data_IF_963624267043
#
_entry.id   IF_963624267043
#
_cell.length_a   1.000
_cell.length_b   1.000
_cell.length_c   1.000
_cell.angle_alpha   90.00
_cell.angle_beta   90.00
_cell.angle_gamma   90.00
#
_symmetry.space_group_name_H-M   'P 1'
#
loop_
_entity.id
_entity.type
_entity.pdbx_description
1 polymer ?
#
# COMPACT_ATOMS: atom_id res chain seq x y z
N UNK A 1 29.09 7.05 21.83
CA UNK A 1 27.30 6.86 21.50
C UNK A 1 27.36 5.84 20.85
N UNK A 2 26.16 5.24 21.30
CA UNK A 2 25.65 4.06 20.93
C UNK A 2 25.20 3.73 19.50
N UNK A 3 26.05 3.14 18.59
CA UNK A 3 25.46 3.08 17.43
C UNK A 3 24.16 2.15 16.81
N UNK A 4 23.38 2.34 17.49
CA UNK A 4 21.93 1.73 17.42
C UNK A 4 20.97 2.60 16.97
N UNK A 5 20.31 1.84 15.89
CA UNK A 5 18.92 2.58 15.44
C UNK A 5 18.09 1.86 15.94
N UNK A 6 16.83 2.30 16.39
CA UNK A 6 15.99 1.39 17.25
C UNK A 6 14.29 1.78 16.00
N UNK A 7 13.51 0.93 15.61
CA UNK A 7 12.77 1.51 14.93
C UNK A 7 11.25 0.42 15.89
N UNK A 8 10.59 1.55 15.76
CA UNK A 8 8.72 0.94 16.28
C UNK A 8 8.34 0.57 14.97
N UNK A 9 7.80 -0.56 14.98
CA UNK A 9 6.53 -1.29 14.34
C UNK A 9 7.28 -2.27 13.52
N UNK A 10 6.97 -3.15 12.61
CA UNK A 10 7.82 -4.44 12.16
C UNK A 10 7.21 -4.45 10.93
N UNK A 11 6.11 -3.28 10.16
CA UNK A 11 5.33 -3.12 9.12
C UNK A 11 6.15 -3.00 8.09
N UNK A 12 5.85 -2.63 6.95
CA UNK A 12 6.38 -2.41 5.13
C UNK A 12 7.41 -1.16 5.31
N UNK A 13 7.76 -0.53 6.19
CA UNK A 13 8.61 0.71 6.52
C UNK A 13 9.20 0.40 7.18
N UNK A 14 9.13 -0.26 8.70
CA UNK A 14 9.84 -0.70 9.30
C UNK A 14 10.91 -1.49 8.93
N UNK A 15 10.35 -2.73 8.67
CA UNK A 15 11.18 -3.78 8.32
C UNK A 15 12.27 -3.44 6.77
N UNK A 16 11.57 -2.65 5.84
CA UNK A 16 12.85 -1.82 4.97
C UNK A 16 13.53 -0.67 5.53
N UNK A 17 13.20 -0.15 6.58
CA UNK A 17 14.17 0.42 7.35
C UNK A 17 15.19 -0.39 7.82
N UNK A 18 14.95 -1.10 8.81
CA UNK A 18 15.46 -2.09 9.66
C UNK A 18 16.70 -2.82 8.23
N UNK A 19 16.33 -3.36 7.42
CA UNK A 19 17.08 -3.78 6.49
C UNK A 19 18.33 -2.61 5.37
N UNK A 20 17.85 -1.71 5.42
CA UNK A 20 18.66 -0.48 4.46
C UNK A 20 19.75 0.04 5.62
N UNK A 21 19.47 0.21 7.07
CA UNK A 21 20.16 0.39 8.07
C UNK A 21 21.55 -0.68 8.08
N UNK A 22 20.49 -1.80 8.31
CA UNK A 22 22.10 -2.68 8.77
C UNK A 22 22.54 -2.96 7.57
N UNK A 23 22.15 -2.97 6.18
CA UNK A 23 23.45 -3.33 5.27
C UNK A 23 24.54 -2.06 5.16
N UNK A 24 23.92 -0.80 5.68
CA UNK A 24 24.90 0.25 5.87
C UNK A 24 25.82 0.16 6.74
N UNK A 25 25.82 -1.25 8.24
CA UNK A 25 26.15 -1.42 8.61
C UNK A 25 26.05 -1.14 10.44
N UNK A 26 25.16 -0.22 10.81
CA UNK A 26 24.35 -0.04 11.82
C UNK A 26 23.62 -1.36 12.49
N UNK A 27 23.15 -1.15 13.64
CA UNK A 27 22.94 -2.02 14.10
C UNK A 27 21.56 -1.39 14.79
N UNK A 28 20.39 -2.44 14.38
CA UNK A 28 19.11 -2.14 14.31
C UNK A 28 18.29 -2.95 15.43
N UNK A 29 17.43 -2.30 16.43
CA UNK A 29 16.20 -3.28 16.89
C UNK A 29 15.33 -2.49 16.88
N UNK A 30 14.10 -3.51 15.90
CA UNK A 30 12.87 -3.55 15.78
C UNK A 30 12.02 -3.80 16.98
N UNK A 31 11.45 -2.56 17.60
CA UNK A 31 10.19 -3.15 18.05
C UNK A 31 8.50 -3.40 17.79
N UNK A 32 8.54 -4.65 18.08
CA UNK A 32 7.18 -5.45 17.36
C UNK A 32 6.53 -5.58 18.12
N UNK A 33 5.37 -4.60 18.69
CA UNK A 33 4.05 -4.96 19.83
C UNK A 33 3.19 -6.35 19.52
N UNK A 34 2.84 -7.03 18.01
CA UNK A 34 2.46 -8.22 17.98
C UNK A 34 3.72 -9.13 17.92
N UNK A 35 3.49 -10.56 18.61
CA UNK A 35 2.27 -10.83 18.50
C UNK A 35 1.23 -10.67 19.90
N UNK A 36 1.91 -10.04 21.07
CA UNK A 36 1.66 -10.04 21.90
C UNK A 36 0.75 -9.17 22.54
N UNK A 37 0.45 -7.63 21.57
CA UNK A 37 -0.56 -6.86 21.21
C UNK A 37 -1.13 -6.97 20.20
N UNK A 38 -1.92 -7.41 19.90
CA UNK A 38 -2.97 -7.68 18.90
C UNK A 38 -3.01 -6.41 18.10
N UNK A 39 -3.84 -6.11 17.21
CA UNK A 39 -4.31 -5.51 16.26
C UNK A 39 -5.55 -5.81 15.76
N UNK A 40 -6.71 -5.36 15.42
CA UNK A 40 -7.99 -5.63 14.33
C UNK A 40 -7.58 -6.64 12.84
N UNK A 41 -6.63 -6.17 12.61
CA UNK A 41 -5.94 -6.16 11.11
C UNK A 41 -5.44 -7.66 11.18
N UNK A 42 -4.47 -7.66 12.10
CA UNK A 42 -2.92 -8.10 11.58
C UNK A 42 -3.65 -9.79 12.56
N UNK A 43 -3.09 -10.93 11.78
CA UNK A 43 -3.42 -12.12 11.90
C UNK A 43 -2.10 -12.69 12.99
N UNK A 44 -1.01 -12.52 12.62
CA UNK A 44 0.02 -13.23 12.52
C UNK A 44 0.73 -12.41 13.54
N UNK A 45 2.47 -12.77 14.11
CA UNK A 45 3.39 -12.13 14.59
C UNK A 45 4.60 -11.69 13.53
N UNK A 46 4.34 -11.95 12.39
CA UNK A 46 5.12 -12.23 10.92
C UNK A 46 4.98 -10.26 11.05
N UNK A 47 6.43 -9.76 10.18
CA UNK A 47 6.94 -8.90 10.20
C UNK A 47 6.29 -8.41 8.10
N UNK A 48 6.02 -7.03 8.10
CA UNK A 48 5.90 -6.84 6.97
C UNK A 48 4.07 -7.68 6.26
N UNK A 49 3.50 -7.85 7.07
CA UNK A 49 2.42 -8.53 6.88
C UNK A 49 1.32 -7.69 6.43
N UNK A 50 0.55 -8.24 5.09
CA UNK A 50 -0.76 -7.48 4.38
C UNK A 50 -1.92 -7.73 4.65
N UNK A 51 -2.38 -6.60 5.62
CA UNK A 51 -3.89 -6.76 6.44
C UNK A 51 -4.69 -6.32 4.80
N UNK A 52 -5.16 -5.54 4.20
CA UNK A 52 -5.67 -5.18 2.65
C UNK A 52 -5.53 -5.99 1.65
N UNK A 53 -4.86 -5.69 0.70
CA UNK A 53 -4.86 -6.31 -0.72
C UNK A 53 -3.46 -7.43 -0.98
N UNK A 54 -3.71 -8.37 -1.78
CA UNK A 54 -2.08 -9.02 -1.69
C UNK A 54 -1.30 -8.57 -2.79
N UNK A 55 -1.47 -7.21 -3.41
CA UNK A 55 -0.75 -6.52 -4.36
C UNK A 55 -0.11 -5.40 -3.89
N UNK A 56 1.50 -5.00 -4.56
CA UNK A 56 1.87 -3.66 -4.78
C UNK A 56 1.62 -3.17 -6.04
N UNK A 57 0.38 -3.72 -7.03
CA UNK A 57 -0.17 -2.55 -8.20
C UNK A 57 0.88 -3.00 -9.12
N UNK A 58 0.91 -2.02 -9.88
CA UNK A 58 1.32 -2.07 -11.29
C UNK A 58 2.70 -2.27 -11.27
N UNK A 59 3.57 -3.30 -12.27
CA UNK A 59 4.96 -3.60 -11.87
C UNK A 59 5.54 -2.58 -13.05
N UNK A 60 4.78 -1.97 -14.11
CA UNK A 60 5.01 -1.08 -14.69
C UNK A 60 5.43 0.41 -14.80
N UNK A 61 7.29 0.34 -14.73
CA UNK A 61 8.16 1.36 -14.73
C UNK A 61 8.68 2.01 -15.49
N UNK A 62 7.50 2.05 -16.83
CA UNK A 62 8.03 2.79 -17.92
C UNK A 62 6.72 3.48 -18.03
N UNK A 63 5.35 3.60 -17.63
CA UNK A 63 4.05 4.05 -17.95
C UNK A 63 3.44 4.10 -16.54
N UNK A 64 3.61 3.96 -15.35
CA UNK A 64 2.97 3.63 -13.68
C UNK A 64 4.12 4.38 -12.92
N UNK A 65 3.67 5.46 -12.51
CA UNK A 65 4.48 5.94 -11.44
C UNK A 65 4.66 4.97 -9.82
N UNK A 66 3.65 3.93 -9.57
CA UNK A 66 4.22 3.14 -8.48
C UNK A 66 5.50 2.11 -8.75
N UNK A 67 5.14 1.57 -10.26
CA UNK A 67 6.24 0.67 -11.10
C UNK A 67 7.72 1.34 -11.03
N UNK A 68 7.91 2.90 -11.15
CA UNK A 68 8.46 3.45 -11.15
C UNK A 68 9.15 3.53 -9.55
N UNK A 69 8.02 3.77 -8.59
CA UNK A 69 8.81 3.48 -7.46
C UNK A 69 9.03 1.97 -6.99
N UNK A 70 8.76 1.12 -7.76
CA UNK A 70 9.06 -0.43 -7.49
C UNK A 70 10.68 -0.18 -8.22
N UNK A 71 10.92 0.25 -8.91
CA UNK A 71 11.92 0.07 -9.85
C UNK A 71 13.21 1.09 -8.85
N UNK A 72 12.93 1.93 -8.59
CA UNK A 72 13.91 3.11 -7.24
C UNK A 72 14.24 1.63 -6.51
N UNK A 73 13.28 1.68 -5.61
CA UNK A 73 13.04 0.43 -4.80
C UNK A 73 14.68 -0.61 -4.74
N UNK A 74 14.24 -1.23 -6.03
CA UNK A 74 15.19 -2.33 -6.45
C UNK A 74 16.50 -1.75 -6.54
N UNK A 75 16.57 -1.00 -7.54
CA UNK A 75 17.54 -0.48 -7.71
C UNK A 75 18.42 0.20 -6.36
N UNK A 76 17.62 0.44 -4.97
CA UNK A 76 18.31 0.74 -3.90
C UNK A 76 18.42 -0.78 -3.25
N UNK A 77 18.68 -1.98 -3.70
CA UNK A 77 18.54 -2.85 -2.55
C UNK A 77 17.63 -3.27 -2.07
N UNK A 78 16.01 -2.86 -1.87
CA UNK A 78 15.23 -2.96 -1.04
C UNK A 78 14.63 -4.26 -1.07
N UNK A 79 14.48 -4.33 0.33
CA UNK A 79 14.01 -5.86 0.70
C UNK A 79 12.60 -6.56 0.29
N UNK A 80 11.62 -5.70 0.43
CA UNK A 80 10.05 -5.57 0.19
C UNK A 80 9.93 -5.58 -1.15
N UNK A 81 10.93 -5.30 -1.76
CA UNK A 81 10.21 -5.95 -3.57
C UNK A 81 11.44 -7.33 -3.86
N UNK A 82 12.20 -6.89 -3.37
CA UNK A 82 13.11 -8.50 -3.44
C UNK A 82 12.06 -9.91 -3.22
N UNK A 83 11.24 -9.72 -1.48
CA UNK A 83 10.77 -10.97 -1.08
C UNK A 83 9.35 -10.58 -2.14
N UNK A 84 8.90 -9.27 -2.10
CA UNK A 84 7.49 -9.28 -3.12
C UNK A 84 8.18 -10.00 -4.65
N UNK A 85 9.13 -10.07 -5.03
CA UNK A 85 9.84 -10.79 -6.62
C UNK A 85 9.67 -12.78 -6.34
N UNK A 86 10.51 -12.89 -5.00
CA UNK A 86 10.60 -14.33 -4.33
C UNK A 86 9.15 -15.11 -5.19
N UNK A 87 7.98 -14.36 -3.53
CA UNK A 87 6.84 -14.34 -3.10
C UNK A 87 5.63 -14.11 -4.35
N UNK A 88 5.98 -14.46 -6.01
CA UNK A 88 4.90 -13.41 -6.39
C UNK A 88 4.07 -14.31 -6.79
N UNK A 89 2.67 -13.84 -7.11
CA UNK A 89 1.61 -14.92 -7.59
C UNK A 89 1.00 -14.15 -9.37
N UNK A 90 0.84 -15.24 -10.03
CA UNK A 90 0.01 -14.27 -11.38
C UNK A 90 -0.71 -13.00 -11.39
N UNK A 91 -0.84 -11.99 -12.25
CA UNK A 91 -1.43 -10.52 -11.48
C UNK A 91 -1.95 -10.22 -13.05
N UNK A 92 -1.73 -10.93 -14.10
CA UNK A 92 -1.55 -9.52 -15.24
C UNK A 92 -0.83 -8.35 -15.27
N UNK A 93 0.34 -8.12 -14.85
CA UNK A 93 0.87 -6.96 -15.38
C UNK A 93 0.88 -6.47 -13.73
N UNK A 94 0.45 -6.40 -12.31
CA UNK A 94 0.52 -6.13 -11.56
C UNK A 94 1.45 -7.26 -10.85
N UNK A 95 2.08 -6.87 -9.31
CA UNK A 95 2.87 -7.73 -8.70
C UNK A 95 1.86 -7.72 -7.54
N UNK A 96 1.77 -8.92 -7.41
CA UNK A 96 0.73 -9.56 -6.68
C UNK A 96 1.47 -10.97 -5.68
N UNK A 97 1.28 -11.00 -4.59
CA UNK A 97 2.06 -11.86 -3.87
C UNK A 97 0.79 -13.01 -3.13
N UNK A 98 1.82 -14.30 -2.60
CA UNK A 98 1.36 -14.83 -1.60
C UNK A 98 1.59 -14.34 -0.13
N UNK A 99 0.53 -13.92 0.43
CA UNK A 99 0.78 -13.07 1.48
C UNK A 99 1.41 -13.49 2.61
N UNK A 100 1.45 -14.50 3.21
CA UNK A 100 1.42 -15.26 4.03
C UNK A 100 3.36 -15.68 3.94
N UNK A 101 3.33 -16.25 2.80
CA UNK A 101 4.63 -16.76 2.72
C UNK A 101 5.69 -15.51 2.58
N UNK A 102 5.25 -14.40 2.19
CA UNK A 102 6.02 -12.74 1.53
C UNK A 102 6.23 -12.21 2.89
N UNK A 103 5.07 -12.62 3.95
CA UNK A 103 5.62 -12.14 5.62
C UNK A 103 6.75 -12.88 6.08
N UNK A 104 6.33 -14.38 5.83
CA UNK A 104 7.03 -15.10 6.62
C UNK A 104 8.98 -14.96 6.08
N UNK A 105 8.94 -14.74 4.41
CA UNK A 105 10.27 -14.97 4.07
C UNK A 105 10.96 -13.50 4.04
N UNK A 106 10.08 -11.89 4.60
CA UNK A 106 10.43 -10.78 5.60
C UNK A 106 11.24 -10.91 6.33
N UNK A 107 10.41 -12.04 7.45
CA UNK A 107 10.85 -12.25 8.59
C UNK A 107 12.00 -13.05 8.92
N UNK A 108 11.80 -14.01 8.40
CA UNK A 108 13.26 -14.74 7.90
C UNK A 108 14.22 -14.18 7.55
N UNK A 109 14.27 -13.37 6.54
CA UNK A 109 15.18 -12.47 6.33
C UNK A 109 15.69 -11.71 7.18
N UNK A 110 14.67 -10.73 7.89
CA UNK A 110 15.00 -9.75 8.87
C UNK A 110 16.25 -10.67 10.11
N UNK A 111 15.43 -11.42 10.46
CA UNK A 111 15.80 -12.28 11.70
C UNK A 111 17.47 -13.15 11.26
N UNK A 112 17.53 -13.45 10.46
CA UNK A 112 19.00 -14.28 10.02
C UNK A 112 20.19 -13.23 9.52
N UNK A 113 19.66 -11.78 9.43
CA UNK A 113 20.44 -10.71 9.26
C UNK A 113 21.14 -10.00 10.73
N UNK A 114 22.66 -10.01 10.71
CA UNK A 114 23.77 -10.25 11.97
C UNK A 114 23.98 -8.99 12.85
N UNK A 115 22.90 -8.34 11.91
CA UNK A 115 22.86 -6.68 12.99
C UNK A 115 21.55 -6.36 13.51
N UNK A 116 20.56 -7.13 12.66
CA UNK A 116 19.23 -7.06 13.37
C UNK A 116 18.53 -7.85 14.14
N UNK A 117 18.11 -6.99 15.24
CA UNK A 117 17.54 -7.85 16.61
C UNK A 117 15.69 -7.37 16.51
N UNK A 118 14.69 -8.04 16.95
CA UNK A 118 13.35 -8.57 16.79
C UNK A 118 13.10 -8.46 18.36
N UNK A 119 12.28 -7.25 18.94
CA UNK A 119 12.15 -7.30 20.62
C UNK A 119 10.64 -7.24 20.45
N UNK A 120 9.81 -8.23 21.35
CA UNK A 120 8.48 -8.53 21.00
C UNK A 120 7.66 -7.51 22.17
N UNK A 121 8.12 -5.93 22.30
CA UNK A 121 7.22 -4.98 23.17
C UNK A 121 6.83 -3.53 22.63
N UNK A 122 5.74 -3.49 23.47
CA UNK A 122 5.11 -2.44 22.98
C UNK A 122 5.79 -1.24 23.33
N UNK A 123 5.89 -0.48 22.66
CA UNK A 123 6.59 1.34 22.97
C UNK A 123 5.53 2.01 23.45
N UNK A 124 5.25 2.27 24.34
CA UNK A 124 3.83 3.92 24.56
C UNK A 124 4.47 5.04 24.97
N UNK A 125 5.56 5.24 24.87
CA UNK A 125 6.00 6.89 25.10
C UNK A 125 7.06 7.04 23.85
N UNK A 126 7.30 8.54 23.65
CA UNK A 126 8.16 8.63 22.63
C UNK A 126 9.64 8.92 23.59
N UNK A 127 10.59 7.87 22.67
CA UNK A 127 11.63 7.99 23.79
C UNK A 127 12.92 9.22 23.66
N UNK A 128 13.40 9.51 24.67
CA UNK A 128 13.62 11.07 25.19
C UNK A 128 15.76 11.17 24.41
N UNK A 129 16.04 9.79 24.03
CA UNK A 129 17.40 9.72 23.24
C UNK A 129 17.55 9.09 22.73
N UNK A 130 18.85 8.46 21.54
CA UNK A 130 19.19 7.67 20.74
C UNK A 130 18.61 7.95 19.78
N UNK A 131 18.86 7.16 18.61
CA UNK A 131 18.01 7.23 17.44
C UNK A 131 17.24 6.08 16.85
N UNK A 132 15.60 7.23 16.38
CA UNK A 132 14.62 6.39 16.29
C UNK A 132 14.26 6.82 15.18
N UNK A 133 13.39 5.54 14.35
CA UNK A 133 12.71 5.30 13.46
C UNK A 133 10.95 4.91 14.13
N UNK A 134 9.98 6.15 14.09
CA UNK A 134 8.56 5.54 13.90
C UNK A 134 7.86 4.99 12.74
N UNK A 135 7.19 3.67 13.08
CA UNK A 135 6.88 2.70 11.37
C UNK A 135 6.19 2.42 11.96
N UNK A 136 5.20 3.09 12.85
CA UNK A 136 4.18 1.94 13.16
C UNK A 136 2.93 1.72 12.20
N UNK A 137 2.87 2.68 11.11
CA UNK A 137 1.76 2.39 10.11
C UNK A 137 0.50 2.73 10.80
N UNK A 138 -0.77 2.92 10.00
CA UNK A 138 -2.13 3.05 10.58
C UNK A 138 -2.70 3.28 11.85
N UNK A 139 -2.09 1.89 12.54
CA UNK A 139 -2.54 1.24 14.18
C UNK A 139 -1.72 1.28 14.76
N UNK A 140 -1.09 2.12 15.08
CA UNK A 140 -0.25 3.17 16.19
C UNK A 140 -1.33 2.77 17.40
N UNK A 141 -0.54 2.20 18.47
CA UNK A 141 -0.88 1.88 19.76
C UNK A 141 -1.76 3.06 20.36
N UNK A 142 -2.54 3.10 20.92
CA UNK A 142 -2.89 3.98 21.96
C UNK A 142 -2.42 4.90 23.05
N UNK A 143 -1.42 4.16 23.66
CA UNK A 143 -0.36 4.52 24.26
C UNK A 143 0.75 5.30 23.37
N UNK A 144 1.77 4.78 22.53
CA UNK A 144 2.05 5.76 21.81
C UNK A 144 1.63 7.26 20.54
N UNK A 145 0.31 6.81 20.50
CA UNK A 145 -0.78 8.03 20.05
C UNK A 145 -1.06 8.85 20.60
N UNK A 146 -1.14 8.57 21.93
CA UNK A 146 -1.19 9.89 23.03
C UNK A 146 0.12 10.40 23.44
N UNK A 147 1.45 9.64 23.16
CA UNK A 147 2.38 10.00 23.80
C UNK A 147 2.60 11.49 21.98
N UNK A 148 2.79 10.81 20.85
CA UNK A 148 2.80 11.15 19.90
C UNK A 148 1.98 13.06 19.81
N UNK A 149 0.61 12.99 20.01
CA UNK A 149 -0.08 13.80 20.01
C UNK A 149 0.13 15.22 21.33
N UNK A 150 0.44 14.05 22.30
CA UNK A 150 0.65 15.22 23.62
C UNK A 150 2.35 16.31 23.08
N UNK A 151 3.06 15.76 22.39
CA UNK A 151 4.27 16.31 21.57
C UNK A 151 4.14 17.18 20.72
N UNK A 152 3.35 16.78 19.01
CA UNK A 152 2.94 17.64 18.15
C UNK A 152 2.20 18.50 18.40
N UNK A 153 1.41 18.97 20.08
CA UNK A 153 0.23 19.97 19.63
C UNK A 153 -0.59 19.73 18.86
N UNK A 154 -1.06 18.82 18.30
CA UNK A 154 -1.93 18.23 17.36
C UNK A 154 -2.79 16.59 17.36
N UNK A 155 -4.37 17.57 17.17
CA UNK A 155 -4.95 16.30 17.19
C UNK A 155 -4.29 15.72 16.06
N UNK A 156 -3.96 14.06 16.03
CA UNK A 156 -3.75 13.59 14.81
C UNK A 156 -4.93 13.07 13.98
N UNK A 157 -4.51 13.71 12.27
CA UNK A 157 -4.95 13.60 11.31
C UNK A 157 -6.26 12.19 11.33
N UNK A 158 -7.03 11.93 10.52
CA UNK A 158 -7.32 10.73 10.58
C UNK A 158 -8.16 10.24 9.11
N UNK A 159 -8.14 9.57 8.54
CA UNK A 159 -8.93 8.89 7.51
C UNK A 159 -9.16 7.40 7.56
N UNK A 160 -10.81 7.28 6.85
CA UNK A 160 -10.83 5.78 6.83
C UNK A 160 -10.55 5.28 5.78
N UNK A 161 -9.76 3.77 5.57
CA UNK A 161 -9.58 3.19 4.73
C UNK A 161 -10.89 1.64 4.66
N UNK A 162 -10.93 0.85 4.09
CA UNK A 162 -11.78 -0.50 4.16
C UNK A 162 -11.03 -2.04 2.67
N UNK A 163 -11.03 -2.75 3.27
CA UNK A 163 -10.62 -4.45 3.55
C UNK A 163 -11.66 -4.91 2.29
N UNK A 164 -11.56 -5.33 1.25
CA UNK A 164 -12.33 -6.54 0.75
C UNK A 164 -12.08 -7.19 0.96
N UNK A 165 -13.39 -8.68 0.60
CA UNK A 165 -13.65 -9.62 1.12
C UNK A 165 -12.79 -10.74 0.30
N UNK A 166 -12.80 -12.02 0.82
CA UNK A 166 -12.23 -13.45 0.37
C UNK A 166 -12.66 -14.36 0.42
N UNK A 167 -12.81 -14.73 -0.54
CA UNK A 167 -14.09 -16.10 -1.16
C UNK A 167 -13.07 -17.28 -1.35
N UNK A 168 -13.51 -18.40 -0.78
CA UNK A 168 -12.83 -20.05 -1.18
C UNK A 168 -13.51 -20.18 -2.61
N UNK A 169 -12.48 -20.55 -3.19
CA UNK A 169 -12.29 -20.70 -4.99
C UNK A 169 -13.49 -21.87 -5.16
N UNK A 170 -13.37 -22.72 -4.71
CA UNK A 170 -14.44 -24.05 -4.55
C UNK A 170 -15.69 -23.94 -4.69
N UNK A 171 -15.84 -22.20 -4.07
CA UNK A 171 -17.54 -22.48 -4.07
C UNK A 171 -17.71 -21.45 -4.53
N UNK A 172 -17.19 -21.01 -5.99
CA UNK A 172 -17.63 -20.16 -7.07
C UNK A 172 -17.98 -21.27 -8.01
N UNK A 173 -19.11 -20.86 -9.35
CA UNK A 173 -19.74 -21.24 -9.84
C UNK A 173 -18.73 -20.91 -11.09
N UNK A 174 -18.27 -21.87 -11.84
CA UNK A 174 -17.24 -21.76 -13.03
C UNK A 174 -18.30 -21.95 -14.25
N UNK A 175 -19.02 -22.66 -14.04
CA UNK A 175 -20.03 -22.59 -15.52
C UNK A 175 -20.85 -21.07 -15.63
N UNK A 176 -20.82 -20.18 -14.81
CA UNK A 176 -20.96 -18.87 -14.88
C UNK A 176 -19.56 -17.81 -14.92
N UNK A 177 -18.29 -17.91 -14.65
CA UNK A 177 -17.20 -17.13 -14.34
C UNK A 177 -16.21 -17.61 -15.53
N UNK A 178 -15.24 -17.35 -15.61
CA UNK A 178 -13.72 -17.35 -16.37
C UNK A 178 -12.68 -17.10 -15.64
N UNK A 179 -11.66 -17.44 -16.56
CA UNK A 179 -10.23 -17.20 -15.94
C UNK A 179 -9.95 -16.40 -17.26
N UNK A 180 -9.64 -14.84 -17.12
CA UNK A 180 -8.70 -13.82 -18.11
C UNK A 180 -8.34 -12.75 -17.24
N UNK A 181 -7.19 -12.53 -18.09
CA UNK A 181 -6.66 -10.73 -17.63
C UNK A 181 -7.19 -9.87 -18.59
N UNK A 182 -7.13 -8.89 -18.32
CA UNK A 182 -7.88 -7.76 -19.75
C UNK A 182 -6.78 -8.31 -20.79
N UNK A 183 -6.92 -8.02 -22.04
CA UNK A 183 -6.41 -8.12 -23.06
C UNK A 183 -5.16 -8.59 -23.21
N UNK A 184 -5.64 -10.26 -22.49
CA UNK A 184 -4.94 -11.40 -22.36
C UNK A 184 -3.39 -10.59 -21.91
N UNK A 185 -3.70 -9.69 -21.16
CA UNK A 185 -2.10 -9.09 -20.66
C UNK A 185 -1.13 -10.52 -19.46
N UNK A 186 -0.03 -10.28 -19.94
CA UNK A 186 0.77 -11.07 -19.45
C UNK A 186 1.58 -12.25 -20.57
N UNK A 187 2.87 -12.54 -20.66
CA UNK A 187 3.61 -13.23 -21.53
C UNK A 187 3.62 -14.85 -21.45
N UNK A 188 3.21 -15.29 -19.68
CA UNK A 188 2.29 -16.53 -19.60
C UNK A 188 0.93 -16.83 -19.72
N UNK A 189 0.80 -17.88 -19.56
CA UNK A 189 -0.43 -18.22 -19.41
C UNK A 189 -1.20 -18.29 -18.24
N UNK A 190 -0.41 -18.08 -17.29
CA UNK A 190 -0.97 -17.96 -16.13
C UNK A 190 -1.16 -16.45 -15.75
N UNK A 191 -0.44 -15.72 -16.16
CA UNK A 191 -0.76 -14.24 -16.49
C UNK A 191 -1.94 -13.94 -17.00
N UNK A 192 -1.93 -14.55 -18.20
CA UNK A 192 -3.07 -14.35 -18.97
C UNK A 192 -4.25 -14.47 -18.63
N UNK A 193 -4.18 -15.72 -17.88
CA UNK A 193 -5.58 -16.23 -16.97
C UNK A 193 -5.53 -15.84 -15.76
N UNK A 194 -4.87 -14.55 -14.89
CA UNK A 194 -4.65 -14.12 -13.53
C UNK A 194 -5.86 -14.18 -12.59
N UNK A 195 -6.77 -13.77 -13.35
CA UNK A 195 -8.36 -13.18 -12.66
C UNK A 195 -9.60 -13.76 -13.06
N UNK A 196 -10.33 -14.20 -11.97
CA UNK A 196 -11.38 -15.12 -12.51
C UNK A 196 -12.65 -13.76 -12.60
N UNK A 197 -13.60 -13.96 -13.55
CA UNK A 197 -14.37 -12.78 -13.68
C UNK A 197 -16.01 -13.25 -13.93
N UNK A 198 -16.60 -12.67 -13.06
CA UNK A 198 -18.22 -12.64 -12.82
C UNK A 198 -19.20 -11.64 -13.55
N UNK A 199 -19.38 -12.04 -14.75
CA UNK A 199 -20.39 -11.09 -15.47
C UNK A 199 -21.85 -11.07 -15.31
N UNK A 200 -21.82 -9.69 -15.52
CA UNK A 200 -23.13 -9.09 -15.00
C UNK A 200 -23.82 -8.82 -16.54
N UNK A 201 -24.96 -9.06 -17.01
CA UNK A 201 -26.40 -7.72 -17.71
C UNK A 201 -26.57 -6.82 -16.58
N UNK A 202 -27.20 -5.93 -17.78
CA UNK A 202 -27.78 -4.60 -17.16
C UNK A 202 -28.74 -5.10 -15.70
N UNK A 203 -29.28 -5.95 -15.52
CA UNK A 203 -31.21 -5.72 -14.78
C UNK A 203 -30.02 -6.53 -13.97
N UNK A 204 -29.13 -7.46 -13.56
CA UNK A 204 -28.07 -7.93 -12.53
C UNK A 204 -27.19 -6.80 -11.95
N UNK A 205 -26.70 -5.90 -12.98
CA UNK A 205 -26.36 -5.11 -12.39
C UNK A 205 -27.09 -3.84 -11.45
N UNK A 206 -28.13 -3.47 -12.06
CA UNK A 206 -28.96 -2.28 -11.40
C UNK A 206 -29.81 -2.83 -9.98
N UNK A 207 -30.01 -4.22 -9.99
CA UNK A 207 -30.15 -5.05 -9.17
C UNK A 207 -29.50 -5.30 -7.55
N UNK A 208 -28.42 -5.08 -8.48
CA UNK A 208 -26.99 -5.33 -7.65
C UNK A 208 -26.53 -3.77 -6.96
N UNK A 209 -26.47 -3.09 -7.45
CA UNK A 209 -26.80 -1.89 -6.75
C UNK A 209 -27.60 -1.10 -5.98
N UNK A 210 -28.81 -1.76 -6.40
CA UNK A 210 -30.05 -1.19 -5.29
C UNK A 210 -29.74 -2.13 -4.16
N UNK A 211 -29.19 -2.89 -4.28
CA UNK A 211 -29.03 -4.14 -3.06
C UNK A 211 -28.23 -3.06 -2.39
N UNK A 212 -26.68 -2.94 -2.73
CA UNK A 212 -26.05 -2.12 -1.98
C UNK A 212 -26.25 -0.74 -1.46
N UNK A 213 -27.15 0.08 -2.41
CA UNK A 213 -27.40 1.27 -1.50
C UNK A 213 -28.41 1.17 -0.24
N UNK A 214 -28.84 -0.04 -0.54
CA UNK A 214 -30.04 -0.65 0.48
C UNK A 214 -29.28 -1.19 1.55
N UNK A 215 -28.27 -1.50 1.66
CA UNK A 215 -27.59 -2.95 2.71
C UNK A 215 -26.97 -1.89 3.77
N UNK A 216 -27.43 -2.65 5.05
CA UNK A 216 -26.81 -2.14 6.47
C UNK A 216 -25.51 -1.70 6.48
N UNK A 217 -25.19 -0.75 6.97
CA UNK A 217 -23.75 0.00 6.92
C UNK A 217 -23.20 0.01 8.23
N UNK A 218 -22.08 -0.41 8.07
CA UNK A 218 -21.18 0.47 9.98
C UNK A 218 -21.72 1.47 9.93
N UNK A 219 -22.35 2.19 11.03
CA UNK A 219 -22.16 4.04 11.38
C UNK A 219 -20.97 3.97 12.14
N UNK A 220 -20.57 5.22 11.56
CA UNK A 220 -19.17 5.92 12.71
C UNK A 220 -19.56 6.36 14.28
N UNK A 221 -18.78 5.82 15.13
CA UNK A 221 -19.18 6.61 16.06
C UNK A 221 -19.27 8.18 16.38
N UNK A 222 -20.29 8.72 17.04
CA UNK A 222 -20.21 9.91 17.38
C UNK A 222 -18.49 10.68 17.42
N UNK A 223 -18.14 11.95 16.70
CA UNK A 223 -17.28 12.74 17.12
C UNK A 223 -16.10 11.77 15.89
N UNK A 224 -16.24 11.07 14.80
CA UNK A 224 -15.42 10.86 13.79
C UNK A 224 -15.98 11.61 12.75
N UNK A 225 -15.42 12.67 11.99
CA UNK A 225 -15.62 13.85 10.97
C UNK A 225 -14.79 13.32 10.16
N UNK A 226 -13.76 12.25 10.25
CA UNK A 226 -12.94 11.76 9.26
C UNK A 226 -13.41 11.15 7.87
N UNK A 227 -13.12 12.17 6.42
CA UNK A 227 -13.33 11.60 5.19
C UNK A 227 -12.62 10.31 4.92
N UNK A 228 -13.41 9.53 3.68
CA UNK A 228 -13.05 9.04 2.52
C UNK A 228 -11.81 9.07 2.25
N UNK A 229 -10.75 8.17 2.11
CA UNK A 229 -9.60 8.21 1.16
C UNK A 229 -10.01 8.25 -0.38
N UNK A 230 -10.31 8.93 -0.80
CA UNK A 230 -10.84 8.96 -2.28
C UNK A 230 -9.96 8.00 -3.07
N UNK A 231 -8.80 7.69 -2.52
CA UNK A 231 -8.14 6.29 -3.72
C UNK A 231 -8.43 4.92 -3.22
N UNK A 232 -9.05 4.82 -2.28
CA UNK A 232 -9.79 3.74 -1.55
C UNK A 232 -11.31 3.32 -0.81
N UNK A 233 -11.96 3.66 -1.63
CA UNK A 233 -13.30 3.88 -0.97
C UNK A 233 -14.58 3.15 -1.10
N UNK A 234 -14.99 2.81 -0.15
CA UNK A 234 -16.19 1.62 -0.02
C UNK A 234 -16.88 1.50 -1.31
N UNK A 235 -17.51 0.48 -1.37
CA UNK A 235 -18.21 0.05 -3.01
C UNK A 235 -19.62 0.47 -3.06
N UNK A 236 -20.30 0.56 -1.57
CA UNK A 236 -21.36 1.21 -1.49
C UNK A 236 -21.58 2.70 -1.78
N UNK A 237 -20.11 3.19 -0.86
CA UNK A 237 -19.65 5.22 -1.18
C UNK A 237 -19.73 5.40 -2.58
N UNK A 238 -18.86 4.40 -3.46
CA UNK A 238 -18.69 4.51 -4.88
C UNK A 238 -20.33 4.52 -5.63
N UNK A 239 -21.32 3.52 -5.48
CA UNK A 239 -22.17 3.71 -6.02
C UNK A 239 -23.62 4.72 -5.70
N UNK A 240 -22.80 5.29 -4.02
CA UNK A 240 -23.80 6.31 -3.91
C UNK A 240 -23.75 8.08 -4.67
N UNK A 241 -21.80 7.90 -5.13
CA UNK A 241 -21.69 9.15 -5.99
C UNK A 241 -22.18 9.09 -7.41
N UNK A 242 -22.79 8.14 -7.77
CA UNK A 242 -23.77 7.73 -8.95
C UNK A 242 -23.30 6.29 -9.63
N UNK A 243 -24.97 5.89 -10.30
CA UNK A 243 -25.07 4.31 -10.39
C UNK A 243 -23.94 3.42 -11.27
N UNK A 244 -23.36 4.47 -12.17
CA UNK A 244 -22.22 4.56 -13.34
C UNK A 244 -21.09 4.00 -12.65
N UNK A 245 -20.77 4.75 -11.80
CA UNK A 245 -19.36 4.59 -11.11
C UNK A 245 -18.87 3.67 -11.09
N UNK A 246 -19.34 2.73 -11.01
CA UNK A 246 -18.85 0.92 -10.31
C UNK A 246 -18.28 0.34 -11.71
N UNK A 247 -18.96 0.66 -12.93
CA UNK A 247 -18.55 0.17 -14.49
C UNK A 247 -17.79 0.63 -14.86
N UNK A 248 -17.19 1.85 -14.34
CA UNK A 248 -16.19 2.80 -15.14
C UNK A 248 -14.72 2.55 -13.97
N UNK A 249 -15.64 1.96 -12.23
CA UNK A 249 -14.12 1.67 -11.96
C UNK A 249 -13.92 0.43 -11.60
N UNK A 250 -13.78 -0.34 -10.19
CA UNK A 250 -13.73 -2.08 -10.43
C UNK A 250 -14.48 -3.15 -10.90
N UNK A 251 -15.36 -2.52 -11.57
CA UNK A 251 -16.35 -3.28 -11.85
C UNK A 251 -16.57 -3.26 -13.59
N UNK A 252 -15.74 -2.45 -14.45
CA UNK A 252 -15.46 -2.54 -16.10
C UNK A 252 -15.42 -3.51 -16.42
N UNK A 253 -15.89 -3.64 -17.68
CA UNK A 253 -16.26 -5.21 -18.66
C UNK A 253 -14.81 -4.94 -19.49
N UNK A 254 -13.80 -4.07 -19.94
CA UNK A 254 -13.60 -3.84 -20.69
C UNK A 254 -11.79 -4.41 -21.13
N UNK A 255 -11.84 -5.19 -22.19
CA UNK A 255 -10.48 -5.97 -22.44
C UNK A 255 -11.15 -7.56 -22.04
N UNK A 256 -11.99 -7.83 -21.97
CA UNK A 256 -12.85 -9.34 -21.37
C UNK A 256 -13.64 -9.70 -22.12
N UNK A 257 -13.79 -11.03 -22.44
CA UNK A 257 -14.63 -11.69 -23.60
C UNK A 257 -14.95 -13.11 -22.83
N UNK A 258 -16.38 -13.04 -22.50
CA UNK A 258 -17.00 -13.90 -21.86
C UNK A 258 -16.94 -15.70 -22.46
N UNK A 259 -16.33 -16.88 -22.56
CA UNK A 259 -15.95 -17.70 -22.99
C UNK A 259 -17.72 -18.17 -23.70
N UNK A 260 -18.85 -18.49 -22.64
CA UNK A 260 -20.16 -19.16 -22.18
C UNK A 260 -20.92 -18.25 -22.78
N UNK A 261 -20.48 -17.06 -23.45
CA UNK A 261 -21.15 -15.97 -24.02
C UNK A 261 -20.67 -15.42 -24.98
N UNK A 262 -19.66 -15.86 -25.78
CA UNK A 262 -18.80 -14.88 -26.97
C UNK A 262 -19.11 -13.82 -27.59
N UNK A 263 -20.32 -13.58 -27.72
CA UNK A 263 -21.17 -12.76 -29.02
C UNK A 263 -21.88 -11.67 -27.80
N UNK A 264 -21.53 -11.57 -26.81
CA UNK A 264 -22.54 -10.52 -25.77
C UNK A 264 -21.83 -10.24 -24.59
N UNK A 265 -21.65 -8.88 -25.18
CA UNK A 265 -20.52 -8.14 -24.36
C UNK A 265 -20.91 -7.89 -22.87
N UNK A 266 -20.62 -8.27 -21.95
CA UNK A 266 -21.10 -7.72 -20.15
C UNK A 266 -21.06 -6.44 -19.95
N UNK A 267 -22.65 -6.39 -19.32
CA UNK A 267 -22.64 -4.48 -18.98
C UNK A 267 -21.61 -4.25 -17.77
N UNK A 268 -21.52 -5.24 -16.72
CA UNK A 268 -20.20 -5.14 -15.79
C UNK A 268 -19.29 -6.79 -15.45
N UNK A 269 -18.69 -6.56 -14.81
CA UNK A 269 -17.76 -7.42 -14.34
C UNK A 269 -17.24 -7.44 -12.90
N UNK A 270 -17.61 -8.79 -12.04
CA UNK A 270 -16.54 -8.59 -10.60
C UNK A 270 -15.31 -9.29 -11.14
N UNK A 271 -14.24 -8.73 -10.73
CA UNK A 271 -13.21 -9.72 -10.99
C UNK A 271 -12.66 -9.66 -9.66
N UNK A 272 -12.13 -10.95 -9.79
CA UNK A 272 -11.24 -12.22 -8.48
C UNK A 272 -10.12 -12.53 -8.86
N UNK A 273 -9.46 -12.18 -7.53
CA UNK A 273 -8.10 -12.15 -8.10
C UNK A 273 -7.38 -13.31 -6.84
N UNK A 274 -6.51 -14.51 -7.38
CA UNK A 274 -5.38 -15.43 -6.59
C UNK A 274 -5.26 -14.93 -5.43
N UNK A 275 -5.35 -15.10 -4.17
CA UNK A 275 -4.91 -14.72 -2.54
C UNK A 275 -3.82 -15.54 -2.34
N UNK A 276 -3.78 -16.82 -2.45
CA UNK A 276 -2.93 -17.70 -1.99
C UNK A 276 -2.10 -18.76 -2.97
N UNK A 277 -0.69 -18.99 -2.52
CA UNK A 277 -0.11 -20.06 -3.82
C UNK A 277 -0.31 -21.20 -4.20
N UNK A 278 -1.81 -22.14 -2.87
CA UNK A 278 -2.55 -23.18 -3.67
C UNK A 278 -3.85 -22.79 -4.61
N UNK A 279 -4.31 -21.59 -4.43
CA UNK A 279 -5.43 -20.82 -5.28
C UNK A 279 -5.88 -20.74 -5.07
N UNK A 280 -6.87 -21.84 -3.52
CA UNK A 280 -7.84 -21.94 -2.79
C UNK A 280 -8.63 -20.74 -2.26
N UNK A 281 -8.42 -19.08 -2.34
CA UNK A 281 -8.42 -17.95 -1.79
C UNK A 281 -8.33 -16.96 -3.10
N UNK A 282 -9.28 -16.28 -3.05
CA UNK A 282 -9.73 -15.58 -3.72
C UNK A 282 -10.18 -14.45 -3.20
N UNK A 283 -9.53 -12.89 -3.93
CA UNK A 283 -10.20 -12.02 -3.05
C UNK A 283 -10.80 -11.07 -4.43
N UNK A 284 -12.02 -10.11 -3.38
CA UNK A 284 -12.85 -9.24 -4.78
C UNK A 284 -12.17 -8.01 -4.98
N UNK A 285 -11.61 -7.86 -6.17
CA UNK A 285 -11.11 -6.69 -6.57
C UNK A 285 -11.83 -6.00 -6.67
N UNK A 286 -11.41 -4.73 -5.73
CA UNK A 286 -12.09 -3.04 -5.95
C UNK A 286 -13.44 -3.55 -4.81
N UNK A 287 -13.64 -4.56 -4.21
CA UNK A 287 -14.71 -4.31 -3.19
C UNK A 287 -14.56 -4.24 -1.90
N UNK A 288 -13.66 -3.34 -1.35
CA UNK A 288 -13.53 -2.81 -0.11
C UNK A 288 -14.78 -2.12 0.27
N UNK A 289 -15.59 -2.21 1.63
CA UNK A 289 -16.94 -2.10 2.21
C UNK A 289 -16.87 -1.78 3.40
N UNK A 290 -18.28 -1.09 3.92
CA UNK A 290 -18.52 -0.78 5.30
C UNK A 290 -19.23 -1.50 5.65
N UNK A 291 -20.47 -2.35 4.31
CA UNK A 291 -21.67 -3.03 4.97
C UNK A 291 -21.55 -3.95 6.20
N UNK A 292 -22.34 -3.89 6.73
CA UNK A 292 -22.32 -5.50 7.76
C UNK A 292 -22.38 -6.44 7.62
N UNK A 293 -21.32 -7.41 7.73
CA UNK A 293 -21.13 -8.38 7.74
C UNK A 293 -22.49 -9.25 7.14
N UNK A 294 -23.49 -9.53 7.99
CA UNK A 294 -24.93 -10.23 7.02
C UNK A 294 -25.29 -10.00 5.85
N UNK A 295 -25.03 -8.13 5.33
CA UNK A 295 -25.42 -7.71 4.12
C UNK A 295 -24.14 -7.90 3.05
N UNK A 296 -23.21 -7.99 3.20
CA UNK A 296 -22.01 -8.07 2.48
C UNK A 296 -22.26 -9.92 2.10
N UNK A 297 -23.07 -10.99 2.94
CA UNK A 297 -22.61 -11.74 2.48
C UNK A 297 -24.07 -11.89 1.51
N UNK A 298 -25.20 -11.20 1.83
CA UNK A 298 -26.31 -11.27 0.99
C UNK A 298 -26.28 -10.40 -0.18
N UNK A 299 -25.60 -9.28 -0.36
CA UNK A 299 -25.60 -8.88 -1.41
C UNK A 299 -24.43 -9.08 -2.36
N UNK A 300 -23.13 -9.67 -2.29
CA UNK A 300 -22.03 -10.16 -2.90
C UNK A 300 -22.47 -11.53 -3.52
N UNK A 301 -23.88 -12.21 -2.60
CA UNK A 301 -24.22 -13.67 -3.96
C UNK A 301 -25.06 -13.34 -4.73
N UNK A 302 -25.24 -11.62 -4.83
CA UNK A 302 -26.26 -11.46 -6.06
C UNK A 302 -25.25 -11.64 -7.34
N UNK A 303 -23.97 -11.46 -6.74
CA UNK A 303 -23.09 -11.73 -8.03
C UNK A 303 -23.30 -13.07 -8.66
N UNK A 304 -23.81 -13.37 -10.25
CA UNK A 304 -22.89 -14.08 -11.24
C UNK A 304 -22.00 -15.41 -11.08
N UNK A 305 -21.91 -16.53 -10.38
CA UNK A 305 -21.18 -16.97 -10.07
C UNK A 305 -20.76 -17.11 -8.51
N UNK A 306 -21.32 -16.81 -8.15
CA UNK A 306 -20.83 -16.42 -6.23
C UNK A 306 -22.06 -16.74 -5.40
N UNK A 307 -23.46 -17.29 -6.29
CA UNK A 307 -24.63 -17.27 -5.34
C UNK A 307 -24.29 -18.27 -3.89
N UNK A 308 -23.36 -19.15 -4.44
CA UNK A 308 -23.07 -20.42 -3.34
C UNK A 308 -21.68 -19.73 -2.25
N UNK A 309 -21.25 -18.33 -3.02
CA UNK A 309 -20.27 -17.99 -2.23
C UNK A 309 -19.44 -18.63 -0.54
N UNK A 310 -18.77 -19.46 -0.15
CA UNK A 310 -18.34 -19.40 0.89
C UNK A 310 -17.12 -17.95 1.03
N UNK A 311 -17.31 -17.00 2.17
CA UNK A 311 -15.77 -15.83 2.34
C UNK A 311 -15.24 -16.82 3.98
N UNK A 312 -13.80 -17.05 3.77
CA UNK A 312 -12.40 -17.41 4.17
C UNK A 312 -12.51 -15.80 4.88
N UNK A 313 -12.84 -14.38 4.54
CA UNK A 313 -12.68 -12.77 5.11
C UNK A 313 -13.66 -12.33 4.40
N UNK A 314 -14.34 -11.69 5.35
CA UNK A 314 -15.59 -10.53 4.90
C UNK A 314 -14.89 -9.17 4.94
N UNK A 315 -15.03 -8.14 4.19
CA UNK A 315 -14.83 -6.87 4.53
C UNK A 315 -14.83 -5.82 5.71
N UNK A 316 -14.28 -4.77 5.66
CA UNK A 316 -14.43 -3.87 7.15
C UNK A 316 -14.07 -2.65 6.71
N UNK A 317 -14.54 -1.55 7.65
CA UNK A 317 -13.58 -0.49 7.97
C UNK A 317 -13.14 -0.19 8.75
N UNK A 318 -11.57 0.56 8.41
CA UNK A 318 -10.88 1.00 9.85
C UNK A 318 -10.10 2.79 9.69
N UNK A 319 -10.48 2.93 10.93
CA UNK A 319 -9.55 4.73 11.06
C UNK A 319 -8.36 4.52 11.11
N UNK A 320 -7.87 5.40 10.20
CA UNK A 320 -6.19 5.27 9.96
C UNK A 320 -5.98 6.26 10.30
N UNK A 321 -5.01 6.52 11.21
CA UNK A 321 -4.09 7.97 12.68
C UNK A 321 -3.05 8.43 11.40
N UNK A 322 -2.92 9.14 10.93
CA UNK A 322 -1.89 9.98 10.66
C UNK A 322 -1.62 11.64 11.16
N UNK A 323 0.23 12.12 10.43
CA UNK A 323 0.37 13.41 10.97
C UNK A 323 0.21 14.13 10.23
N UNK A 324 0.08 15.57 10.51
CA UNK A 324 0.16 16.75 9.97
C UNK A 324 1.70 16.88 9.33
N UNK A 325 1.96 15.65 8.99
CA UNK A 325 3.43 16.14 8.59
C UNK A 325 4.51 17.07 7.55
N UNK A 326 3.77 17.84 6.97
CA UNK A 326 4.52 19.22 6.24
C UNK A 326 4.72 20.02 7.16
N UNK A 327 3.59 19.83 8.11
CA UNK A 327 4.26 20.62 9.44
C UNK A 327 5.04 20.49 10.75
N UNK A 328 5.06 19.21 10.79
CA UNK A 328 5.59 18.59 11.98
C UNK A 328 7.68 17.85 11.62
N UNK A 329 7.48 17.44 10.35
CA UNK A 329 8.72 16.69 9.77
C UNK A 329 9.63 17.22 9.06
N UNK A 330 10.80 17.45 9.03
CA UNK A 330 12.16 18.06 8.00
C UNK A 330 11.83 17.47 7.08
N UNK A 331 13.00 17.35 6.17
CA UNK A 331 12.93 16.91 4.42
C UNK A 331 13.63 15.65 4.62
N UNK A 332 14.20 15.27 5.81
CA UNK A 332 14.81 14.06 6.37
C UNK A 332 14.01 12.71 7.31
N UNK A 333 12.65 13.55 7.28
CA UNK A 333 11.57 12.70 8.10
C UNK A 333 11.76 12.90 9.69
N UNK A 334 12.40 13.78 9.73
CA UNK A 334 12.97 13.83 11.34
C UNK A 334 11.59 14.96 12.21
N UNK A 335 11.44 14.19 13.00
CA UNK A 335 10.33 15.52 14.13
C UNK A 335 10.87 16.75 14.44
N UNK A 336 10.23 18.10 13.81
CA UNK A 336 11.20 18.82 14.39
C UNK A 336 11.50 18.88 15.86
N UNK A 337 10.29 19.30 16.55
CA UNK A 337 10.45 19.31 17.78
C UNK A 337 11.62 17.64 18.57
N UNK A 338 11.59 17.01 17.82
CA UNK A 338 12.57 16.12 18.63
C UNK A 338 13.25 15.44 17.64
N UNK A 339 14.47 15.82 16.55
CA UNK A 339 15.30 15.37 15.36
C UNK A 339 15.44 13.98 15.62
N UNK A 340 16.47 13.68 16.83
CA UNK A 340 16.38 12.29 17.06
C UNK A 340 15.53 11.15 16.60
N UNK A 341 13.98 11.34 16.74
CA UNK A 341 12.97 10.91 16.19
C UNK A 341 12.20 11.27 14.53
N UNK A 342 12.29 9.92 13.67
CA UNK A 342 11.98 10.22 12.53
C UNK A 342 10.86 9.59 12.36
N UNK A 343 10.35 9.26 11.28
CA UNK A 343 8.81 8.90 11.50
C UNK A 343 8.72 8.22 9.83
N UNK A 344 8.08 7.48 9.60
CA UNK A 344 8.01 6.19 7.95
C UNK A 344 6.99 5.78 8.23
N UNK A 345 6.40 5.58 6.79
CA UNK A 345 5.37 4.58 6.65
C UNK A 345 3.94 5.45 6.53
N UNK A 346 2.64 4.91 6.29
CA UNK A 346 1.80 5.38 6.60
C UNK A 346 1.42 6.59 7.56
N UNK A 347 1.93 6.62 8.80
CA UNK A 347 1.89 7.23 9.79
C UNK A 347 2.19 8.93 9.07
N UNK A 348 2.97 8.67 7.85
CA UNK A 348 3.58 10.10 7.90
C UNK A 348 2.87 10.96 6.34
N UNK A 349 1.64 10.26 6.26
CA UNK A 349 0.94 10.59 5.43
C UNK A 349 1.38 10.05 3.74
N UNK A 350 1.67 8.79 3.80
CA UNK A 350 1.89 8.47 2.61
C UNK A 350 0.99 6.91 2.48
N UNK A 351 0.39 6.75 1.61
CA UNK A 351 -0.78 5.94 1.66
C UNK A 351 -0.33 4.82 0.72
N UNK A 352 -0.35 3.40 1.05
CA UNK A 352 -0.28 2.19 0.45
C UNK A 352 1.40 1.39 0.58
N UNK A 353 0.99 -0.23 0.46
CA UNK A 353 2.30 -0.39 0.85
C UNK A 353 3.86 -0.08 0.30
N UNK A 354 3.82 -0.13 -0.95
CA UNK A 354 4.84 0.79 -1.44
C UNK A 354 5.68 2.24 -0.96
N UNK A 355 4.61 3.02 -1.40
CA UNK A 355 4.80 4.24 -0.90
C UNK A 355 5.48 4.13 0.85
N UNK A 356 4.75 3.13 1.52
CA UNK A 356 5.03 3.29 3.15
C UNK A 356 6.90 2.12 3.05
N UNK A 357 6.78 1.15 2.39
CA UNK A 357 8.39 0.58 2.38
C UNK A 357 9.54 1.73 1.54
N UNK A 358 8.90 2.58 0.59
CA UNK A 358 10.04 3.28 0.06
C UNK A 358 10.30 4.84 1.39
N UNK A 359 9.37 5.13 2.63
CA UNK A 359 9.58 5.81 3.16
C UNK A 359 10.48 4.95 4.31
N UNK A 360 10.18 4.05 4.13
CA UNK A 360 10.97 3.39 5.51
C UNK A 360 12.34 2.77 4.49
N UNK A 361 12.70 2.73 3.23
CA UNK A 361 14.16 2.65 2.68
C UNK A 361 14.83 3.52 2.96
N UNK A 362 13.86 4.63 3.08
CA UNK A 362 14.79 6.10 2.74
C UNK A 362 15.02 7.19 4.29
N UNK A 363 14.21 6.55 5.16
CA UNK A 363 14.23 6.72 6.85
C UNK A 363 15.79 6.04 7.76
N UNK A 364 15.44 4.61 6.44
CA UNK A 364 16.44 3.93 6.75
C UNK A 364 18.26 4.10 6.60
N UNK A 365 18.09 4.53 5.67
CA UNK A 365 19.51 5.01 4.48
C UNK A 365 19.85 6.53 5.70
N UNK A 366 19.15 7.45 6.11
CA UNK A 366 19.69 8.81 6.26
C UNK A 366 19.50 9.00 7.52
N UNK A 367 18.56 7.59 8.70
CA UNK A 367 19.28 7.56 10.04
C UNK A 367 20.63 6.74 10.06
N UNK A 368 21.10 5.97 9.46
CA UNK A 368 22.34 5.35 9.24
C UNK A 368 23.20 6.17 8.96
N UNK A 369 22.81 6.92 7.69
CA UNK A 369 24.38 7.92 7.48
C UNK A 369 24.36 9.02 9.09
N UNK A 370 23.96 9.64 9.45
CA UNK A 370 23.75 10.61 9.93
C UNK A 370 24.17 9.53 11.34
N UNK A 371 24.14 8.10 11.92
CA UNK A 371 24.61 7.48 13.00
C UNK A 371 26.31 7.11 12.59
N UNK A 372 26.42 7.10 11.38
CA UNK A 372 27.99 6.79 10.65
C UNK A 372 28.56 8.15 10.49
N UNK A 373 27.86 9.68 10.67
CA UNK A 373 28.65 10.95 10.70
C UNK A 373 29.02 11.12 9.32
N UNK A 374 28.39 10.49 8.55
CA UNK A 374 28.29 11.07 7.00
C UNK A 374 27.40 11.96 7.00
N UNK A 375 26.88 12.71 6.10
CA UNK A 375 25.63 13.57 5.12
C UNK A 375 25.50 12.69 3.74
N UNK A 376 24.35 12.40 3.57
CA UNK A 376 23.55 11.61 1.90
C UNK A 376 23.37 13.38 1.63
N UNK A 377 23.63 13.38 0.02
CA UNK A 377 23.12 14.58 -0.89
C UNK A 377 21.50 14.08 -0.31
N UNK A 378 20.77 15.55 -0.89
CA UNK A 378 19.29 15.77 -0.97
C UNK A 378 18.81 14.76 -1.81
N UNK A 379 17.65 14.45 -1.29
CA UNK A 379 17.11 12.73 -1.96
C UNK A 379 16.27 14.15 -3.43
N UNK A 380 16.33 13.30 -4.29
CA UNK A 380 16.20 14.33 -5.70
C UNK A 380 14.44 14.49 -6.01
N UNK A 381 13.65 15.42 -6.00
CA UNK A 381 12.50 15.76 -6.16
C UNK A 381 11.70 14.99 -7.37
N UNK A 382 12.99 15.11 -8.25
CA UNK A 382 12.14 14.04 -9.66
C UNK A 382 12.90 12.73 -9.55
N UNK A 383 12.59 11.99 -8.63
CA UNK A 383 12.25 10.59 -8.28
C UNK A 383 10.83 10.72 -7.91
N UNK A 384 10.40 9.04 -7.61
CA UNK A 384 8.92 8.72 -7.27
C UNK A 384 8.85 8.94 -5.64
N UNK A 385 10.81 8.64 -4.71
CA UNK A 385 10.48 9.07 -3.93
C UNK A 385 11.20 10.03 -3.35
N UNK A 386 11.41 10.85 -4.13
CA UNK A 386 11.80 12.41 -3.90
C UNK A 386 10.04 13.20 -3.93
N UNK A 387 9.30 12.74 -4.71
CA UNK A 387 8.10 13.62 -4.90
C UNK A 387 7.56 12.80 -3.96
N UNK A 388 7.66 11.82 -3.32
CA UNK A 388 6.44 11.96 -1.82
C UNK A 388 7.04 12.26 -0.42
N UNK A 389 8.27 12.73 -0.66
CA UNK A 389 9.34 13.36 0.98
C UNK A 389 8.89 14.39 0.59
N UNK A 390 8.63 15.45 -0.74
CA UNK A 390 8.10 16.88 -0.94
C UNK A 390 6.63 16.90 -0.70
N UNK A 391 5.99 15.94 -0.90
CA UNK A 391 4.58 15.78 -0.29
C UNK A 391 4.56 15.79 1.61
N UNK A 392 5.01 15.09 2.24
CA UNK A 392 5.00 14.88 3.44
C UNK A 392 5.95 15.98 4.25
N UNK A 393 6.61 16.67 3.51
CA UNK A 393 8.01 17.17 4.36
C UNK A 393 7.69 18.98 4.02
N UNK A 394 6.44 19.58 3.19
CA UNK A 394 6.17 20.96 2.81
C UNK A 394 5.64 21.41 1.98
N UNK A 395 5.54 20.34 0.78
CA UNK A 395 5.09 20.66 -0.84
C UNK A 395 4.02 20.48 -0.34
N UNK A 396 3.09 19.93 0.02
CA UNK A 396 1.41 19.89 0.31
C UNK A 396 0.76 21.18 1.49
N UNK A 397 -0.36 21.79 1.37
CA UNK A 397 -1.01 22.39 2.24
C UNK A 397 -1.36 22.14 3.50
N UNK A 398 -0.79 22.70 4.34
CA UNK A 398 -1.32 21.30 5.80
C UNK A 398 -2.34 21.58 6.25
N UNK A 399 -3.55 22.45 6.04
CA UNK A 399 -4.82 22.89 6.13
C UNK A 399 -5.53 21.76 5.52
N UNK A 400 -5.05 21.19 4.31
CA UNK A 400 -5.85 20.29 3.53
C UNK A 400 -5.52 18.91 3.55
N UNK A 401 -4.12 18.78 3.98
CA UNK A 401 -3.31 17.28 4.08
C UNK A 401 -3.75 16.17 3.71
N UNK A 402 -3.46 15.14 2.65
CA UNK A 402 -4.05 14.30 2.74
C UNK A 402 -2.95 12.94 2.69
N UNK A 403 -3.18 11.74 2.49
CA UNK A 403 -2.73 10.95 2.87
C UNK A 403 -2.56 10.74 1.23
N UNK A 404 -1.37 10.22 0.67
CA UNK A 404 -1.40 10.13 -0.71
C UNK A 404 -0.41 9.20 -1.56
N UNK A 405 -1.15 8.17 -2.48
CA UNK A 405 -0.16 7.30 -3.47
C UNK A 405 0.41 8.20 -4.27
N UNK A 406 1.83 7.44 -4.72
CA UNK A 406 2.43 7.61 -5.64
C UNK A 406 1.83 8.08 -6.89
N UNK A 407 1.96 9.27 -7.55
CA UNK A 407 1.49 9.25 -8.67
C UNK A 407 1.89 10.75 -9.68
N UNK A 408 2.37 10.78 -10.93
CA UNK A 408 2.68 11.80 -11.46
C UNK A 408 2.49 12.94 -10.99
N UNK A 409 0.72 13.79 -10.75
CA UNK A 409 1.02 14.77 -10.48
C UNK A 409 1.67 15.50 -9.41
N UNK A 410 2.47 14.33 -8.55
CA UNK A 410 3.12 14.79 -7.55
C UNK A 410 4.67 15.68 -8.10
N UNK A 411 4.95 14.86 -9.18
CA UNK A 411 6.27 15.13 -9.70
C UNK A 411 6.67 16.63 -10.41
N UNK A 412 7.53 17.16 -10.40
CA UNK A 412 7.75 18.23 -11.36
C UNK A 412 7.99 17.85 -13.09
N UNK A 413 6.58 19.61 -13.39
CA UNK A 413 6.57 18.70 -14.97
C UNK A 413 7.79 18.79 -15.75
N UNK A 414 7.57 18.23 -16.85
CA UNK A 414 8.66 17.71 -17.86
C UNK A 414 7.98 19.32 -19.21
N UNK A 415 9.21 19.72 -19.35
CA UNK A 415 8.96 20.84 -20.34
C UNK A 415 8.75 20.52 -21.74
N UNK A 416 8.13 20.77 -23.00
CA UNK A 416 8.13 20.35 -24.03
C UNK A 416 6.73 19.12 -24.40
N UNK A 417 6.16 18.78 -22.76
CA UNK A 417 5.16 17.53 -23.29
C UNK A 417 3.87 18.45 -23.30
N UNK A 418 2.87 18.85 -23.96
CA UNK A 418 1.24 19.41 -23.65
C UNK A 418 0.83 18.55 -22.51
N UNK A 419 -0.01 19.50 -21.73
CA UNK A 419 -1.33 18.82 -20.91
C UNK A 419 -2.16 17.69 -21.30
N UNK A 420 -2.91 16.86 -20.54
CA UNK A 420 -3.87 16.25 -20.88
C UNK A 420 -3.62 14.74 -21.31
N UNK A 421 -5.42 14.03 -22.24
CA UNK A 421 -5.04 12.72 -22.99
C UNK A 421 -4.04 12.40 -23.91
N UNK A 422 -3.48 13.41 -24.89
CA UNK A 422 -2.41 13.72 -25.79
C UNK A 422 -1.75 13.52 -25.54
N UNK A 423 -0.19 12.78 -26.03
CA UNK A 423 1.19 12.45 -25.50
C UNK A 423 1.22 12.27 -24.28
N UNK A 424 0.32 11.39 -23.57
CA UNK A 424 0.36 10.92 -22.29
C UNK A 424 1.65 9.93 -22.01
N UNK A 425 1.98 8.90 -22.87
CA UNK A 425 2.28 7.78 -22.87
C UNK A 425 4.07 8.57 -22.91
N UNK A 426 4.38 9.16 -24.07
CA UNK A 426 5.50 10.04 -23.62
C UNK A 426 5.51 11.06 -22.95
N UNK A 427 5.18 11.65 -22.19
CA UNK A 427 5.29 12.73 -21.19
C UNK A 427 5.53 11.13 -19.44
N UNK A 428 4.85 10.55 -19.34
CA UNK A 428 4.77 9.61 -18.19
C UNK A 428 6.15 8.34 -18.66
N UNK A 429 6.75 8.33 -19.70
CA UNK A 429 7.79 7.62 -20.23
C UNK A 429 9.22 8.82 -20.02
N UNK A 430 8.63 9.64 -20.59
CA UNK A 430 9.61 10.99 -19.59
C UNK A 430 9.71 11.41 -18.20
N UNK A 431 9.10 10.96 -17.51
CA UNK A 431 8.76 11.54 -16.06
C UNK A 431 9.53 9.69 -15.38
N UNK A 432 9.31 8.91 -16.00
CA UNK A 432 10.09 7.70 -15.03
C UNK A 432 11.60 8.27 -15.84
N UNK A 433 12.23 8.22 -16.69
CA UNK A 433 13.66 8.41 -17.39
C UNK A 433 14.63 8.96 -16.66
N UNK A 434 13.74 10.28 -16.70
CA UNK A 434 14.26 11.64 -15.65
C UNK A 434 14.29 10.92 -14.03
N UNK A 435 13.28 10.26 -13.73
CA UNK A 435 13.48 9.63 -12.04
C UNK A 435 14.54 8.67 -11.99
N UNK A 436 14.83 8.09 -12.96
CA UNK A 436 15.66 6.52 -12.96
C UNK A 436 16.59 7.13 -13.10
N UNK A 437 17.36 8.22 -13.95
CA UNK A 437 18.44 9.01 -14.02
C UNK A 437 18.92 9.77 -12.69
N UNK A 438 17.99 10.93 -12.12
CA UNK A 438 18.15 11.12 -10.59
C UNK A 438 18.41 10.32 -9.46
N UNK A 439 17.60 9.10 -9.45
CA UNK A 439 17.50 8.17 -8.55
C UNK A 439 19.26 7.87 -8.36
N UNK A 440 19.81 7.27 -9.88
CA UNK A 440 20.79 6.36 -9.98
C UNK A 440 22.04 7.28 -9.74
N UNK A 441 21.72 8.63 -10.00
CA UNK A 441 23.10 9.57 -9.69
C UNK A 441 22.98 9.51 -7.94
N UNK A 442 21.57 9.98 -7.53
CA UNK A 442 21.65 9.40 -5.85
C UNK A 442 22.04 8.69 -5.31
N UNK A 443 21.81 7.11 -5.97
CA UNK A 443 22.28 6.44 -5.54
C UNK A 443 24.16 6.02 -5.72
N UNK A 444 24.73 6.21 -6.48
CA UNK A 444 26.37 6.29 -7.01
C UNK A 444 26.82 7.61 -5.66
N UNK A 445 26.48 8.49 -5.77
CA UNK A 445 27.17 9.01 -4.73
C UNK A 445 27.08 8.72 -3.39
N UNK A 446 25.98 7.82 -2.80
CA UNK A 446 26.18 7.43 -1.47
C UNK A 446 27.53 6.11 -1.11
N UNK A 447 27.53 5.51 -2.48
CA UNK A 447 28.48 4.53 -2.38
C UNK A 447 29.71 5.19 -2.14
N UNK A 448 30.32 6.27 -3.08
CA UNK A 448 31.49 6.88 -3.12
C UNK A 448 31.61 7.30 -2.14
N UNK A 449 30.62 8.04 -0.94
CA UNK A 449 30.81 8.48 0.49
C UNK A 449 30.80 7.26 1.35
N UNK A 450 30.62 6.14 1.37
CA UNK A 450 30.75 5.24 2.04
C UNK A 450 32.23 4.12 2.01
N UNK A 451 32.44 4.61 1.05
CA UNK A 451 33.89 3.89 0.19
C UNK A 451 34.67 4.75 0.77
N UNK A 452 35.02 6.30 0.56
CA UNK A 452 35.75 6.80 1.49
C UNK A 452 35.98 7.10 2.87
#
# INVERSE_FOLDING_TARGET
MDKVLHIIGGGMAGSEAAWQAANMGVNVVIHEMRPKVKTFAHRTGDLAEMVCSNSFRSDDDEQNAVGLLHWEMRAAGGLIMAMAHENRLPAGGALAVDRDRFAQSVTARLLDHPRITVQHDEITQLPESGHWIIATGPLTSEGLGRAIAAETGTEALAFFDAIAPIVYHESIDMSRAWMQSRYDKGETEAERTAYLNCPMDRDQYEAFIDALLAADKTEFHDGETAGYFDGCLPIEVMAERGRETLRHGPMKPVGLTNPHAPDVKPHAVVQLRRDNALGTLYNIVGFQTKMKYGAQTAVFKMIPGLENAQFARLGGIHRNTFLNSPTLLDAQMRLRSRPHIRFAGQITGVEGYVESAAMGLLAGRLAAAEILGQTLPPVPQDSAMGALIHHISGGAEAKTFQPMNVNFGLFRPIDGFKGGRRGRMDRYKGYTDRAKAAWGEWLADQNMSIAS
#
